data_IF_401317245586
#
_entry.id   IF_401317245586
#
_cell.length_a   1.000
_cell.length_b   1.000
_cell.length_c   1.000
_cell.angle_alpha   90.00
_cell.angle_beta   90.00
_cell.angle_gamma   90.00
#
_symmetry.space_group_name_H-M   'P 1'
#
loop_
_entity.id
_entity.type
_entity.pdbx_description
1 polymer ?
#
# COMPACT_ATOMS: atom_id res chain seq x y z
N UNK A 1 38.30 21.92 21.36
CA UNK A 1 37.85 23.08 22.27
C UNK A 1 36.83 23.05 21.69
N UNK A 2 35.69 21.74 23.19
CA UNK A 2 35.09 22.65 23.88
C UNK A 2 33.75 23.15 23.77
N UNK A 3 32.63 22.46 23.88
CA UNK A 3 31.48 22.57 25.20
C UNK A 3 30.48 21.76 25.08
N UNK A 4 29.86 20.36 25.68
CA UNK A 4 29.58 20.44 26.59
C UNK A 4 27.81 21.09 26.79
N UNK A 5 27.05 19.64 26.97
CA UNK A 5 25.72 19.59 27.06
C UNK A 5 24.58 18.59 26.77
N UNK A 6 25.00 17.41 27.74
CA UNK A 6 24.56 17.21 29.17
C UNK A 6 22.70 17.33 29.43
N UNK A 7 22.02 16.51 28.77
CA UNK A 7 20.69 16.36 29.40
C UNK A 7 20.22 15.14 29.26
N UNK A 8 20.33 14.22 30.63
CA UNK A 8 19.95 13.03 30.71
C UNK A 8 18.67 13.41 31.87
N UNK A 9 17.53 11.97 31.53
CA UNK A 9 16.22 11.90 32.08
C UNK A 9 15.83 10.41 32.07
N UNK A 10 15.64 10.07 33.27
CA UNK A 10 15.62 8.53 33.16
C UNK A 10 14.43 9.06 33.83
N UNK A 11 13.57 7.87 33.01
CA UNK A 11 12.34 7.26 34.14
C UNK A 11 12.15 5.78 34.32
N UNK A 12 12.42 5.50 35.04
CA UNK A 12 12.06 3.26 34.92
C UNK A 12 10.92 3.57 35.11
N UNK A 13 9.78 2.29 34.75
CA UNK A 13 8.79 1.76 35.33
C UNK A 13 8.66 -0.02 35.63
N UNK A 14 8.93 -0.37 36.20
CA UNK A 14 9.26 -1.92 36.45
C UNK A 14 7.75 -1.53 37.76
N UNK A 15 6.84 -2.70 37.95
CA UNK A 15 6.39 -3.51 38.67
C UNK A 15 4.85 -3.71 38.52
N UNK A 16 4.13 -4.49 38.85
CA UNK A 16 3.17 -5.34 38.75
C UNK A 16 2.80 -7.21 38.15
N UNK A 17 3.59 -8.09 38.83
CA UNK A 17 2.06 -8.71 40.44
C UNK A 17 1.08 -9.31 39.33
N UNK A 18 1.17 -10.73 38.90
CA UNK A 18 0.61 -11.73 40.08
C UNK A 18 -0.82 -11.50 40.20
N UNK A 19 -1.07 -12.84 39.62
CA UNK A 19 -2.35 -13.39 40.03
C UNK A 19 -2.87 -14.96 39.70
N UNK A 20 -2.57 -16.05 40.51
CA UNK A 20 -2.67 -17.54 40.29
C UNK A 20 -4.06 -17.27 41.20
N UNK A 21 -5.17 -17.83 41.10
CA UNK A 21 -5.81 -18.92 41.67
C UNK A 21 -5.78 -20.15 41.85
N UNK A 22 -5.47 -20.57 42.92
CA UNK A 22 -5.70 -22.46 43.10
C UNK A 22 -7.28 -22.38 42.73
N UNK A 23 -7.49 -23.75 42.45
CA UNK A 23 -8.89 -24.44 42.51
C UNK A 23 -8.67 -25.80 43.01
N UNK A 24 -8.86 -25.88 44.09
CA UNK A 24 -8.06 -27.48 44.78
C UNK A 24 -9.66 -28.24 44.55
N UNK A 25 -9.49 -29.62 44.40
CA UNK A 25 -10.78 -30.63 44.88
C UNK A 25 -11.23 -30.87 43.84
N UNK A 26 -10.91 -32.30 43.31
CA UNK A 26 -11.60 -33.46 43.95
C UNK A 26 -11.08 -35.01 43.78
N UNK A 27 -10.83 -35.51 44.79
CA UNK A 27 -10.49 -36.66 45.12
C UNK A 27 -11.48 -37.78 44.71
N UNK A 28 -11.92 -38.02 43.29
CA UNK A 28 -12.54 -39.21 43.41
C UNK A 28 -11.69 -40.46 43.35
N UNK A 29 -11.38 -41.42 44.67
CA UNK A 29 -11.20 -42.33 44.23
C UNK A 29 -12.21 -43.40 43.78
N UNK A 30 -11.97 -44.15 42.79
CA UNK A 30 -13.30 -45.08 41.82
C UNK A 30 -11.75 -46.63 41.91
N UNK A 31 -12.04 -47.33 42.13
CA UNK A 31 -11.68 -48.36 42.55
C UNK A 31 -10.76 -49.26 41.33
N UNK A 32 -9.80 -49.74 41.72
CA UNK A 32 -9.08 -51.23 40.86
C UNK A 32 -9.88 -51.90 40.49
N UNK A 33 -9.69 -51.92 39.13
CA UNK A 33 -10.93 -53.52 38.61
C UNK A 33 -9.62 -54.21 37.76
N UNK A 34 -9.05 -54.27 38.15
CA UNK A 34 -7.98 -55.43 36.64
C UNK A 34 -8.91 -55.56 36.14
N UNK A 35 -8.89 -56.03 34.79
CA UNK A 35 -9.30 -56.74 33.66
C UNK A 35 -8.42 -56.76 32.15
N UNK A 36 -7.65 -58.21 32.38
CA UNK A 36 -6.96 -58.07 31.23
C UNK A 36 -8.01 -58.34 30.01
N UNK A 37 -8.64 -57.93 29.14
CA UNK A 37 -9.42 -58.04 28.19
C UNK A 37 -8.47 -57.55 27.00
N UNK A 38 -7.64 -58.46 26.48
CA UNK A 38 -7.32 -58.58 25.15
C UNK A 38 -8.64 -58.10 24.54
N UNK A 39 -8.94 -56.95 24.02
CA UNK A 39 -9.59 -56.57 23.29
C UNK A 39 -9.32 -56.79 21.42
N UNK A 40 -10.28 -57.86 21.33
CA UNK A 40 -10.35 -57.74 19.67
C UNK A 40 -11.11 -56.56 19.25
N UNK A 41 -9.58 -56.36 18.62
CA UNK A 41 -10.55 -55.17 17.26
C UNK A 41 -11.54 -55.71 16.40
N UNK A 42 -12.50 -55.95 16.79
CA UNK A 42 -13.91 -55.95 16.54
C UNK A 42 -14.51 -54.64 15.26
N UNK A 43 -14.12 -54.91 14.30
CA UNK A 43 -14.97 -54.16 13.64
C UNK A 43 -15.95 -53.64 13.56
N UNK A 44 -16.76 -53.78 14.38
CA UNK A 44 -18.34 -53.64 14.28
C UNK A 44 -18.56 -51.94 15.07
N UNK A 45 -18.43 -51.18 14.23
CA UNK A 45 -19.01 -49.67 14.87
C UNK A 45 -20.41 -49.68 15.06
N UNK A 46 -20.22 -48.73 16.21
CA UNK A 46 -21.73 -48.61 16.77
C UNK A 46 -21.98 -46.85 16.10
N UNK A 47 -22.85 -46.85 15.17
CA UNK A 47 -23.72 -45.40 13.99
C UNK A 47 -23.44 -44.53 15.00
N UNK A 48 -23.66 -44.46 16.47
CA UNK A 48 -23.60 -43.39 17.00
C UNK A 48 -21.91 -42.90 18.22
N UNK A 49 -21.19 -43.61 17.58
CA UNK A 49 -19.69 -43.07 17.80
C UNK A 49 -20.02 -41.72 17.18
N UNK A 50 -19.89 -40.72 17.52
CA UNK A 50 -19.52 -39.28 17.15
C UNK A 50 -18.28 -39.67 16.71
N UNK A 51 -17.84 -39.07 15.68
CA UNK A 51 -16.08 -38.89 15.58
C UNK A 51 -15.74 -37.48 14.55
N UNK A 52 -16.56 -36.52 14.59
CA UNK A 52 -16.64 -35.03 14.13
C UNK A 52 -16.04 -34.11 15.34
N UNK A 53 -15.85 -34.21 16.33
CA UNK A 53 -15.72 -33.69 17.23
C UNK A 53 -14.31 -33.47 18.12
N UNK A 54 -13.68 -32.81 18.30
CA UNK A 54 -12.40 -32.65 19.49
C UNK A 54 -12.08 -33.42 19.98
N UNK A 55 -11.49 -34.76 20.42
CA UNK A 55 -11.40 -35.60 21.59
C UNK A 55 -12.23 -36.64 21.23
N UNK A 56 -12.73 -37.09 20.50
CA UNK A 56 -13.30 -38.77 20.04
C UNK A 56 -12.88 -39.12 19.01
N UNK A 57 -13.14 -40.65 18.63
CA UNK A 57 -12.80 -41.72 18.23
C UNK A 57 -12.74 -41.17 16.93
N UNK A 58 -11.59 -41.51 16.50
CA UNK A 58 -11.51 -41.57 14.82
C UNK A 58 -12.26 -42.34 13.96
N UNK A 59 -13.10 -41.61 12.93
CA UNK A 59 -14.40 -42.47 11.92
C UNK A 59 -13.43 -43.61 11.61
N UNK A 60 -14.52 -44.83 11.10
CA UNK A 60 -13.84 -46.13 10.63
C UNK A 60 -12.67 -45.75 9.19
N UNK A 61 -12.97 -44.86 8.50
CA UNK A 61 -12.11 -44.61 7.00
C UNK A 61 -10.82 -43.87 7.59
N UNK A 62 -10.62 -43.46 9.45
CA UNK A 62 -9.37 -43.22 9.47
C UNK A 62 -9.28 -41.23 9.36
N UNK A 63 -10.80 -41.12 9.53
CA UNK A 63 -10.83 -39.31 8.90
C UNK A 63 -11.64 -39.12 10.43
N UNK A 64 -12.01 -37.62 10.73
CA UNK A 64 -12.61 -37.35 11.44
C UNK A 64 -14.03 -36.26 10.93
N UNK A 65 -15.00 -35.84 11.03
CA UNK A 65 -15.41 -34.68 10.89
C UNK A 65 -14.99 -33.11 11.43
N UNK A 66 -15.74 -32.48 10.32
CA UNK A 66 -14.98 -31.41 10.60
C UNK A 66 -13.42 -30.57 10.41
N UNK A 67 -13.01 -31.76 9.23
CA UNK A 67 -11.26 -31.38 9.03
C UNK A 67 -10.43 -31.44 9.84
N UNK A 68 -10.95 -32.29 11.16
CA UNK A 68 -9.67 -32.56 12.58
C UNK A 68 -9.19 -34.46 11.76
N UNK A 69 -7.86 -34.29 12.03
CA UNK A 69 -6.83 -35.43 11.44
C UNK A 69 -6.91 -36.21 13.01
N UNK A 70 -6.92 -37.36 12.70
CA UNK A 70 -7.13 -39.06 13.34
C UNK A 70 -5.76 -39.27 13.86
N UNK A 71 -5.21 -39.19 15.09
CA UNK A 71 -4.27 -39.08 15.57
C UNK A 71 -4.20 -39.84 16.89
N UNK A 72 -3.70 -41.37 16.78
CA UNK A 72 -3.64 -42.21 17.84
C UNK A 72 -4.90 -42.87 18.34
N UNK A 73 -6.09 -42.72 17.09
CA UNK A 73 -7.17 -43.37 17.24
C UNK A 73 -7.84 -42.07 17.96
N UNK A 74 -7.61 -40.88 17.98
CA UNK A 74 -8.59 -39.65 18.28
C UNK A 74 -8.67 -38.72 17.48
N UNK A 75 -9.52 -37.87 17.50
CA UNK A 75 -9.64 -36.59 16.26
C UNK A 75 -8.88 -35.67 17.64
N UNK A 76 -8.58 -34.57 16.82
CA UNK A 76 -7.90 -33.92 17.21
C UNK A 76 -7.18 -32.78 16.45
N UNK A 77 -6.57 -31.47 16.88
CA UNK A 77 -5.65 -30.55 16.44
C UNK A 77 -4.16 -30.74 17.31
N UNK A 78 -4.34 -31.67 18.01
CA UNK A 78 -3.09 -32.02 18.92
C UNK A 78 -2.34 -32.91 17.87
N UNK A 79 -1.46 -31.71 17.37
CA UNK A 79 -0.24 -33.14 16.57
C UNK A 79 -0.66 -32.51 15.12
N UNK A 80 -0.65 -31.83 14.44
CA UNK A 80 -1.19 -30.74 13.23
C UNK A 80 -0.99 -29.27 13.37
N UNK A 81 -0.56 -28.98 12.14
CA UNK A 81 -1.20 -27.33 12.39
C UNK A 81 -0.15 -26.34 13.10
N UNK A 82 0.68 -26.75 14.29
CA UNK A 82 1.60 -25.86 14.61
C UNK A 82 3.05 -25.94 13.85
N UNK A 83 3.54 -25.10 13.79
CA UNK A 83 5.24 -24.93 13.42
C UNK A 83 6.45 -26.32 13.66
N UNK A 84 6.61 -26.79 12.89
CA UNK A 84 7.17 -28.20 12.73
C UNK A 84 6.45 -29.11 13.18
N UNK A 85 5.14 -29.30 13.02
CA UNK A 85 4.42 -30.54 12.93
C UNK A 85 4.02 -30.83 11.65
N UNK A 86 3.04 -31.75 11.20
CA UNK A 86 2.60 -32.19 10.39
C UNK A 86 1.34 -30.95 9.85
N UNK A 87 1.22 -30.61 8.30
CA UNK A 87 -0.05 -30.08 8.01
C UNK A 87 -0.93 -30.83 8.79
N UNK A 88 -2.27 -30.03 8.80
CA UNK A 88 -3.60 -30.09 8.74
C UNK A 88 -4.52 -30.59 7.75
N UNK A 89 -5.57 -31.09 7.61
CA UNK A 89 -6.08 -31.69 6.33
C UNK A 89 -6.21 -30.15 5.21
N UNK A 90 -6.32 -30.45 3.94
CA UNK A 90 -5.96 -29.16 3.33
C UNK A 90 -5.24 -28.64 3.29
N UNK A 91 -3.83 -29.01 3.66
CA UNK A 91 -2.63 -28.15 3.83
C UNK A 91 -2.91 -26.89 4.95
N UNK A 92 -3.78 -26.86 5.92
CA UNK A 92 -3.74 -25.87 6.87
C UNK A 92 -2.70 -26.09 7.71
N UNK A 93 -2.49 -24.87 8.18
CA UNK A 93 -1.53 -24.27 9.57
C UNK A 93 -2.38 -23.29 10.67
N UNK A 94 -2.94 -24.44 12.00
CA UNK A 94 -3.51 -23.26 12.62
C UNK A 94 -3.13 -22.55 13.02
N UNK A 95 -1.69 -22.98 14.38
CA UNK A 95 -1.17 -22.15 15.07
C UNK A 95 -0.28 -21.13 14.82
N UNK A 96 0.26 -20.86 13.41
CA UNK A 96 1.20 -19.90 13.18
C UNK A 96 0.17 -19.00 12.15
N UNK A 97 0.06 -17.78 12.36
CA UNK A 97 -0.80 -16.54 11.79
C UNK A 97 -0.27 -16.68 10.23
N UNK A 98 0.66 -17.30 10.37
CA UNK A 98 1.70 -17.08 8.77
C UNK A 98 2.49 -18.78 8.69
N UNK A 99 1.88 -19.37 9.06
CA UNK A 99 2.70 -20.69 8.90
C UNK A 99 2.00 -21.57 7.60
N UNK A 100 3.21 -22.10 6.34
CA UNK A 100 2.63 -22.26 5.56
C UNK A 100 2.86 -24.23 5.50
N UNK A 101 2.09 -25.14 4.70
CA UNK A 101 2.32 -26.08 4.44
C UNK A 101 3.46 -26.41 3.41
N UNK A 102 4.95 -26.76 3.79
CA UNK A 102 5.82 -27.38 2.92
C UNK A 102 6.01 -28.73 2.87
N UNK A 103 6.43 -29.40 2.56
CA UNK A 103 6.60 -30.93 2.04
C UNK A 103 5.88 -32.03 3.77
N UNK A 104 4.74 -31.00 3.72
CA UNK A 104 3.80 -31.96 4.33
C UNK A 104 3.89 -31.37 6.45
N UNK A 105 4.63 -30.59 6.39
CA UNK A 105 5.05 -30.16 7.52
C UNK A 105 4.98 -28.81 7.64
N UNK A 106 4.28 -27.74 8.64
CA UNK A 106 4.05 -26.75 9.12
C UNK A 106 5.46 -25.73 9.30
N UNK A 107 6.06 -24.91 8.49
CA UNK A 107 7.25 -24.66 8.82
C UNK A 107 6.77 -22.68 8.73
N UNK A 108 7.98 -22.25 9.45
CA UNK A 108 7.76 -20.73 9.77
C UNK A 108 7.54 -20.04 8.27
N UNK A 109 6.82 -19.34 7.42
CA UNK A 109 7.05 -18.82 6.44
C UNK A 109 8.69 -18.22 6.18
N UNK A 110 8.99 -19.08 5.34
CA UNK A 110 10.87 -18.65 5.71
C UNK A 110 11.20 -17.20 5.03
N UNK A 111 10.40 -16.52 4.35
CA UNK A 111 10.08 -15.32 3.26
C UNK A 111 8.74 -14.99 3.11
N UNK A 112 8.70 -13.53 2.81
CA UNK A 112 7.67 -12.71 2.40
C UNK A 112 6.59 -11.99 3.76
N UNK A 113 7.31 -12.19 4.88
CA UNK A 113 6.86 -11.79 6.42
C UNK A 113 7.13 -10.57 6.64
N UNK A 114 6.85 -9.61 7.37
CA UNK A 114 7.23 -7.94 8.08
C UNK A 114 8.61 -8.58 8.42
N UNK A 115 9.65 -7.85 8.71
CA UNK A 115 11.09 -8.47 9.13
C UNK A 115 11.88 -10.17 8.66
N UNK A 116 11.22 -10.75 7.69
CA UNK A 116 11.83 -11.93 7.17
C UNK A 116 12.06 -11.78 5.73
N UNK A 117 12.97 -12.51 5.28
CA UNK A 117 13.78 -12.30 3.83
C UNK A 117 12.87 -12.45 2.66
N UNK A 118 13.19 -12.05 1.40
CA UNK A 118 12.22 -11.48 0.57
C UNK A 118 12.48 -13.17 -0.35
N UNK A 119 11.03 -13.94 -0.70
CA UNK A 119 10.75 -14.83 -1.11
C UNK A 119 11.59 -15.48 -2.38
N UNK A 120 11.86 -14.57 -3.23
CA UNK A 120 13.09 -14.38 -4.94
C UNK A 120 13.84 -13.36 -4.97
N UNK A 121 15.05 -13.50 -5.73
CA UNK A 121 15.82 -12.03 -6.54
C UNK A 121 14.65 -11.51 -7.33
N UNK A 122 14.33 -10.85 -6.57
CA UNK A 122 13.27 -9.47 -6.65
C UNK A 122 11.81 -8.98 -6.57
N UNK A 123 11.02 -10.06 -6.97
CA UNK A 123 9.81 -9.79 -5.86
C UNK A 123 9.25 -10.99 -5.52
N UNK A 124 7.48 -11.27 -4.73
CA UNK A 124 7.18 -10.26 -3.67
C UNK A 124 7.24 -10.85 -2.46
N UNK A 125 7.62 -10.00 -0.83
CA UNK A 125 6.81 -10.27 -0.20
C UNK A 125 5.11 -10.39 -0.22
N UNK A 126 4.53 -10.83 0.82
CA UNK A 126 3.38 -10.55 0.65
C UNK A 126 2.21 -9.44 0.23
N UNK A 127 0.95 -9.15 0.41
CA UNK A 127 0.76 -8.14 0.12
C UNK A 127 0.81 -6.99 1.43
N UNK A 128 1.22 -5.72 1.16
CA UNK A 128 1.81 -4.67 2.01
C UNK A 128 3.06 -4.63 1.77
N UNK A 129 3.28 -5.56 1.86
CA UNK A 129 4.83 -5.44 2.04
C UNK A 129 5.98 -5.31 0.83
N UNK A 130 7.00 -4.71 0.89
CA UNK A 130 8.47 -4.17 0.02
C UNK A 130 9.36 -4.70 0.34
N UNK A 131 9.88 -5.71 -0.68
CA UNK A 131 11.35 -6.16 -0.28
C UNK A 131 12.23 -5.47 -0.56
N UNK A 132 13.02 -4.77 0.30
CA UNK A 132 13.74 -3.98 0.55
C UNK A 132 15.17 -4.84 1.21
N UNK A 133 16.45 -4.74 0.62
CA UNK A 133 17.87 -5.09 0.78
C UNK A 133 17.32 -6.37 1.28
N UNK A 134 16.53 -7.15 0.96
CA UNK A 134 16.31 -8.71 1.13
C UNK A 134 15.72 -8.93 2.35
N UNK A 135 15.03 -8.03 2.79
CA UNK A 135 14.12 -7.53 3.78
C UNK A 135 12.57 -7.37 3.56
N UNK A 136 11.79 -8.38 3.79
CA UNK A 136 10.21 -7.75 3.86
C UNK A 136 10.02 -6.80 4.75
N UNK A 137 9.98 -5.35 4.00
CA UNK A 137 8.94 -4.31 5.17
C UNK A 137 7.68 -3.77 4.55
N UNK A 138 6.78 -3.49 5.73
CA UNK A 138 5.67 -2.70 5.26
C UNK A 138 5.83 -1.05 4.82
N UNK A 139 5.27 -1.04 3.44
CA UNK A 139 4.59 -0.40 2.62
C UNK A 139 3.52 0.13 2.96
N UNK A 140 3.27 1.64 2.07
CA UNK A 140 1.79 1.73 1.65
C UNK A 140 0.84 2.86 2.60
N UNK A 141 1.62 2.70 3.62
CA UNK A 141 0.86 3.69 4.75
C UNK A 141 1.43 5.25 4.97
N UNK A 142 0.85 6.03 5.65
CA UNK A 142 1.76 7.62 5.89
C UNK A 142 2.94 7.66 6.47
N UNK A 143 4.08 8.43 5.57
CA UNK A 143 5.17 8.23 5.97
C UNK A 143 6.09 6.68 5.40
N UNK A 144 5.35 6.21 5.08
CA UNK A 144 6.24 4.30 5.14
C UNK A 144 6.49 4.55 3.26
N UNK A 145 7.17 3.46 3.16
CA UNK A 145 7.84 2.95 1.63
C UNK A 145 6.96 3.30 0.73
N UNK A 146 7.03 3.20 -0.59
CA UNK A 146 5.50 3.36 -1.32
C UNK A 146 5.77 2.27 -1.57
N UNK A 147 4.75 1.10 -1.93
CA UNK A 147 4.64 -0.05 -2.60
C UNK A 147 4.98 -0.44 -4.15
N UNK A 148 5.26 -1.19 -4.29
CA UNK A 148 5.99 -2.31 -5.57
C UNK A 148 5.05 -1.29 -6.56
N UNK A 149 4.94 -0.82 -7.59
CA UNK A 149 4.36 0.07 -8.70
C UNK A 149 4.15 1.82 -8.35
N UNK A 150 5.25 1.82 -7.28
CA UNK A 150 4.62 3.41 -6.85
C UNK A 150 3.57 3.75 -6.33
N UNK A 151 2.76 2.63 -5.64
CA UNK A 151 1.43 2.93 -4.68
C UNK A 151 1.17 2.79 -3.11
N UNK A 152 0.43 3.85 -2.72
CA UNK A 152 0.65 4.31 -1.43
C UNK A 152 -1.09 4.09 -0.97
N UNK A 153 -1.45 3.58 0.10
CA UNK A 153 -2.85 3.29 0.65
C UNK A 153 -3.70 4.74 0.62
N UNK A 154 -4.71 4.25 0.14
CA UNK A 154 -5.88 5.34 0.19
C UNK A 154 -5.34 6.65 -0.99
N UNK A 155 -5.76 7.52 -0.07
CA UNK A 155 -5.19 9.14 -1.35
C UNK A 155 -3.86 9.55 -1.00
N UNK A 156 -2.98 8.54 -0.58
CA UNK A 156 -1.61 9.19 -0.71
C UNK A 156 -0.61 9.47 -1.94
N UNK A 157 -0.07 10.31 -1.80
CA UNK A 157 1.05 10.34 -2.83
C UNK A 157 2.23 9.55 -2.79
N UNK A 158 2.82 8.80 -3.71
CA UNK A 158 4.13 8.14 -3.68
C UNK A 158 5.39 9.53 -4.18
N UNK A 159 6.60 9.28 -3.37
CA UNK A 159 7.11 10.34 -3.68
C UNK A 159 9.04 9.62 -3.84
N UNK A 160 9.23 9.29 -4.82
CA UNK A 160 10.90 9.26 -5.01
C UNK A 160 11.10 10.02 -5.26
N UNK A 161 12.52 10.21 -5.07
CA UNK A 161 13.59 10.79 -5.21
C UNK A 161 14.23 9.74 -6.15
N UNK A 162 15.16 10.33 -6.97
CA UNK A 162 16.18 9.40 -8.24
C UNK A 162 17.21 8.83 -7.29
N UNK A 163 16.82 7.38 -7.12
CA UNK A 163 17.87 6.84 -6.43
C UNK A 163 17.35 6.36 -4.79
N UNK A 164 16.63 6.50 -5.04
CA UNK A 164 15.49 6.74 -2.89
C UNK A 164 14.20 5.61 -3.13
N UNK A 165 14.00 5.09 -2.22
CA UNK A 165 12.72 4.13 -2.17
C UNK A 165 12.12 5.22 -1.75
N UNK A 166 10.83 5.88 -2.63
CA UNK A 166 9.64 6.32 -2.55
C UNK A 166 8.86 6.46 -1.27
N UNK A 167 8.37 7.65 -0.55
CA UNK A 167 7.44 7.55 0.43
C UNK A 167 5.95 8.09 0.36
N UNK A 168 5.32 7.29 0.98
CA UNK A 168 3.48 7.84 1.00
C UNK A 168 3.56 9.14 1.68
N UNK A 169 2.83 10.40 0.77
CA UNK A 169 2.40 11.50 1.89
C UNK A 169 1.36 11.58 1.28
N UNK A 170 0.65 12.60 2.58
CA UNK A 170 -0.45 12.77 2.09
C UNK A 170 -1.12 14.30 1.37
N UNK A 171 0.40 14.93 1.27
CA UNK A 171 -0.35 16.03 0.37
C UNK A 171 0.53 16.18 -1.07
N UNK A 172 0.02 15.92 -2.27
CA UNK A 172 0.46 15.83 -3.42
C UNK A 172 1.79 16.95 -3.05
N UNK A 173 3.24 16.58 -3.87
CA UNK A 173 4.21 17.49 -3.90
C UNK A 173 3.26 18.62 -4.81
N UNK A 174 4.20 20.17 -4.33
CA UNK A 174 3.52 21.23 -5.12
C UNK A 174 3.64 21.50 -6.56
N UNK A 175 2.99 20.84 -7.56
CA UNK A 175 3.51 20.81 -8.78
C UNK A 175 2.76 22.30 -10.04
N UNK A 176 3.43 21.82 -11.00
CA UNK A 176 3.47 23.09 -11.86
C UNK A 176 4.12 24.84 -11.72
N UNK A 177 4.95 24.73 -10.15
CA UNK A 177 5.49 25.60 -10.14
C UNK A 177 6.99 25.68 -10.96
N UNK A 178 8.20 26.81 -11.16
CA UNK A 178 9.50 26.77 -11.69
C UNK A 178 10.17 25.57 -10.67
N UNK A 179 10.63 24.58 -11.77
CA UNK A 179 11.78 23.27 -11.03
C UNK A 179 10.81 22.46 -10.15
N UNK A 180 9.15 22.42 -10.28
CA UNK A 180 8.60 21.97 -9.31
C UNK A 180 8.30 20.51 -10.58
N UNK A 181 7.47 19.31 -10.09
CA UNK A 181 7.32 18.16 -10.73
C UNK A 181 5.78 18.93 -11.95
N UNK A 182 6.03 18.25 -13.05
CA UNK A 182 5.03 18.69 -13.73
C UNK A 182 3.30 17.80 -13.02
N UNK A 183 2.10 18.58 -13.23
CA UNK A 183 0.70 18.16 -12.85
C UNK A 183 0.37 16.96 -13.23
N UNK A 184 -0.27 16.12 -12.67
CA UNK A 184 -0.88 14.94 -13.63
C UNK A 184 -2.20 15.09 -13.90
N UNK A 185 -2.74 16.14 -13.46
CA UNK A 185 -4.24 17.19 -13.55
C UNK A 185 -4.11 18.29 -14.39
N UNK A 186 -4.58 18.64 -15.40
CA UNK A 186 -4.75 19.94 -15.35
C UNK A 186 -3.85 20.61 -16.42
N UNK A 187 -3.09 21.78 -16.58
CA UNK A 187 -1.68 22.83 -17.10
C UNK A 187 -0.65 21.73 -16.46
N UNK A 188 -0.02 20.84 -16.87
CA UNK A 188 1.14 20.28 -16.72
C UNK A 188 1.96 21.09 -15.46
N UNK A 189 2.49 22.44 -16.05
CA UNK A 189 2.80 23.30 -15.97
C UNK A 189 2.24 24.78 -15.86
N UNK A 190 2.32 26.10 -14.91
CA UNK A 190 2.41 27.28 -14.74
C UNK A 190 2.48 28.38 -15.91
N UNK A 191 1.83 29.03 -15.59
CA UNK A 191 2.19 30.26 -17.25
C UNK A 191 3.55 30.44 -17.52
N UNK A 192 4.13 30.16 -18.94
CA UNK A 192 5.33 30.11 -19.07
C UNK A 192 6.25 29.19 -18.88
N UNK A 193 5.81 28.18 -18.36
CA UNK A 193 6.87 26.88 -17.81
C UNK A 193 6.37 25.62 -18.73
N UNK A 194 7.17 24.73 -19.13
CA UNK A 194 7.27 23.57 -20.13
C UNK A 194 7.57 22.29 -19.45
N UNK A 195 6.79 21.40 -19.20
CA UNK A 195 6.61 20.54 -18.87
C UNK A 195 8.09 19.72 -19.47
N UNK A 196 9.30 19.44 -19.05
CA UNK A 196 10.13 18.36 -19.74
C UNK A 196 10.85 17.22 -19.07
N UNK A 197 11.28 16.52 -19.40
CA UNK A 197 12.31 15.24 -18.63
C UNK A 197 13.42 15.89 -18.02
N UNK A 198 13.69 16.31 -17.03
CA UNK A 198 15.15 16.84 -16.44
C UNK A 198 16.47 16.20 -16.78
N UNK A 199 16.63 14.98 -17.08
CA UNK A 199 17.48 14.06 -17.50
C UNK A 199 16.41 12.66 -18.23
N UNK A 200 17.41 12.33 -18.91
CA UNK A 200 17.42 10.92 -19.72
C UNK A 200 17.61 10.45 -18.56
N UNK A 201 16.81 9.55 -17.69
CA UNK A 201 16.70 8.00 -17.14
C UNK A 201 16.08 9.01 -15.58
N UNK A 202 15.34 10.18 -15.01
CA UNK A 202 14.76 10.52 -13.99
C UNK A 202 13.28 9.54 -14.40
N UNK A 203 12.56 9.05 -13.54
CA UNK A 203 11.58 9.10 -13.18
C UNK A 203 10.33 10.16 -13.40
N UNK A 204 10.65 11.34 -13.63
CA UNK A 204 9.90 12.45 -13.25
C UNK A 204 9.96 13.50 -14.03
N UNK A 205 9.04 14.30 -14.50
CA UNK A 205 9.00 15.27 -15.62
C UNK A 205 9.19 16.88 -14.81
N UNK A 206 9.36 17.63 -15.38
CA UNK A 206 10.11 19.00 -14.35
C UNK A 206 9.26 20.30 -15.45
N UNK A 207 8.59 21.40 -14.62
CA UNK A 207 8.53 22.61 -15.13
C UNK A 207 9.86 23.82 -14.87
N UNK A 208 10.69 23.14 -16.20
CA UNK A 208 11.51 24.40 -16.83
C UNK A 208 11.11 25.55 -17.30
N UNK A 209 11.84 27.00 -17.16
CA UNK A 209 11.69 27.93 -18.01
C UNK A 209 11.91 27.75 -19.34
N UNK A 210 10.99 26.94 -20.39
CA UNK A 210 11.30 26.51 -21.87
C UNK A 210 10.05 26.89 -22.32
N UNK A 211 10.51 27.05 -24.06
CA UNK A 211 9.79 27.53 -25.23
C UNK A 211 8.48 26.21 -24.86
N UNK A 212 7.40 26.10 -25.24
CA UNK A 212 6.81 26.69 -27.09
C UNK A 212 5.45 26.91 -27.37
N UNK A 213 4.37 26.88 -26.21
CA UNK A 213 3.20 27.61 -26.17
C UNK A 213 2.55 28.14 -25.20
N UNK A 214 1.62 28.78 -24.71
CA UNK A 214 0.99 29.30 -23.93
C UNK A 214 0.83 30.54 -23.91
N UNK A 215 2.19 31.10 -23.75
CA UNK A 215 2.92 32.14 -23.55
C UNK A 215 2.36 33.44 -24.46
N UNK A 216 2.27 34.47 -23.93
CA UNK A 216 2.37 35.74 -24.26
C UNK A 216 3.03 36.15 -26.00
N UNK A 217 2.88 36.01 -26.95
CA UNK A 217 3.41 35.95 -28.38
C UNK A 217 4.24 34.81 -28.90
N UNK A 218 3.89 33.97 -28.10
CA UNK A 218 4.11 32.43 -28.62
C UNK A 218 3.41 31.22 -28.92
N UNK A 219 3.52 30.28 -29.66
CA UNK A 219 2.37 29.68 -30.20
C UNK A 219 1.17 28.99 -29.22
N UNK A 220 -0.03 28.69 -29.68
CA UNK A 220 -0.66 28.59 -29.04
C UNK A 220 -0.52 26.65 -28.69
N UNK A 221 -1.03 26.24 -27.43
CA UNK A 221 -0.78 24.74 -27.80
C UNK A 221 -1.79 23.76 -28.23
N UNK A 222 -0.73 22.05 -28.96
CA UNK A 222 -1.28 21.46 -29.74
C UNK A 222 -2.25 21.03 -28.82
N UNK A 223 -3.85 20.69 -29.64
CA UNK A 223 -5.02 20.11 -28.86
C UNK A 223 -5.89 21.25 -27.91
N UNK A 224 -5.16 22.27 -27.71
CA UNK A 224 -6.69 23.07 -26.91
C UNK A 224 -6.02 24.66 -27.17
N UNK A 225 -6.70 25.16 -27.58
CA UNK A 225 -6.87 26.28 -27.69
C UNK A 225 -6.81 27.54 -26.53
N UNK A 226 -6.17 26.90 -25.34
CA UNK A 226 -5.82 27.26 -24.24
C UNK A 226 -4.49 27.92 -24.45
N UNK A 227 -4.25 29.17 -24.10
CA UNK A 227 -3.06 29.88 -23.48
C UNK A 227 -3.58 30.25 -22.14
N UNK A 228 -2.31 30.27 -21.25
CA UNK A 228 -2.42 30.53 -19.63
C UNK A 228 -3.57 31.86 -19.72
N UNK A 229 -3.89 31.20 -18.06
CA UNK A 229 -5.25 32.30 -17.45
C UNK A 229 -5.13 33.86 -17.84
N UNK A 230 -6.11 34.43 -18.41
CA UNK A 230 -6.20 35.66 -19.27
C UNK A 230 -6.03 36.16 -20.45
N UNK A 231 -5.38 34.47 -21.20
CA UNK A 231 -4.88 34.83 -22.75
C UNK A 231 -5.70 34.09 -23.95
N UNK A 232 -6.11 34.45 -25.06
CA UNK A 232 -6.57 33.47 -25.66
C UNK A 232 -5.44 33.56 -27.22
N UNK A 233 -5.91 32.50 -27.61
CA UNK A 233 -5.15 31.88 -28.63
C UNK A 233 -5.66 32.39 -30.18
N UNK A 234 -5.16 33.28 -31.02
CA UNK A 234 -5.29 34.07 -31.76
C UNK A 234 -4.59 33.43 -33.10
N UNK A 235 -5.03 33.65 -34.64
CA UNK A 235 -4.50 33.54 -35.28
C UNK A 235 -3.51 34.59 -36.01
N UNK A 236 -2.59 34.88 -36.21
CA UNK A 236 -1.65 36.21 -37.04
C UNK A 236 -2.13 35.53 -38.27
N UNK A 237 -1.54 36.75 -39.14
CA UNK A 237 -1.27 37.10 -40.63
C UNK A 237 -0.52 36.23 -41.50
N UNK A 238 0.49 35.79 -40.23
CA UNK A 238 1.44 34.47 -40.92
C UNK A 238 1.26 33.31 -40.88
N UNK A 239 0.20 32.99 -40.95
CA UNK A 239 -0.90 31.21 -40.56
C UNK A 239 -0.02 30.50 -39.05
N UNK A 240 0.45 31.52 -38.32
CA UNK A 240 0.62 31.03 -36.60
C UNK A 240 0.05 31.19 -35.64
N UNK A 241 -0.84 30.35 -35.12
CA UNK A 241 -1.72 30.53 -33.80
C UNK A 241 -0.64 30.95 -32.48
N UNK A 242 -0.88 32.13 -31.83
CA UNK A 242 -0.11 32.73 -30.82
C UNK A 242 -1.02 32.90 -29.93
N UNK A 243 -0.69 32.89 -28.67
CA UNK A 243 -1.14 33.35 -27.47
C UNK A 243 -1.08 35.13 -27.06
N UNK A 244 -1.81 35.49 -26.92
CA UNK A 244 -2.01 37.43 -26.38
C UNK A 244 -2.98 37.47 -25.25
N UNK A 245 -2.93 38.24 -24.53
CA UNK A 245 -3.74 38.29 -23.75
C UNK A 245 -4.90 39.20 -24.01
N UNK A 246 -6.27 38.60 -23.76
CA UNK A 246 -7.56 39.13 -24.04
C UNK A 246 -7.54 40.78 -23.19
N UNK A 247 -8.56 41.68 -23.59
CA UNK A 247 -8.61 43.03 -23.16
C UNK A 247 -7.62 44.23 -24.07
N UNK A 248 -6.70 43.66 -25.03
CA UNK A 248 -5.85 44.71 -25.28
C UNK A 248 -6.81 45.49 -26.33
N UNK A 249 -5.98 46.77 -26.91
CA UNK A 249 -6.61 47.54 -27.53
C UNK A 249 -6.80 46.36 -29.37
N UNK A 250 -7.92 46.58 -29.78
CA UNK A 250 -8.43 45.74 -30.78
C UNK A 250 -8.54 44.14 -30.76
N UNK A 251 -8.01 43.84 -29.36
CA UNK A 251 -8.29 42.54 -29.31
C UNK A 251 -9.51 41.85 -28.85
N UNK A 252 -10.04 40.78 -28.72
CA UNK A 252 -11.40 40.31 -27.83
C UNK A 252 -11.55 39.95 -26.88
N UNK A 253 -12.56 40.82 -26.70
CA UNK A 253 -13.06 40.91 -24.91
C UNK A 253 -12.69 39.65 -24.43
N UNK A 254 -12.13 39.81 -22.62
CA UNK A 254 -11.94 38.41 -21.71
C UNK A 254 -13.26 38.00 -21.58
N UNK A 255 -13.37 36.57 -21.94
CA UNK A 255 -14.87 35.63 -21.27
C UNK A 255 -15.19 36.01 -19.90
N UNK A 256 -16.19 36.27 -19.47
CA UNK A 256 -16.89 36.65 -17.77
C UNK A 256 -17.18 37.74 -17.21
N UNK A 257 -16.30 38.97 -17.60
CA UNK A 257 -16.87 39.91 -17.68
C UNK A 257 -16.49 40.95 -19.04
N UNK A 258 -16.50 40.14 -20.27
CA UNK A 258 -16.59 41.45 -21.17
C UNK A 258 -15.43 42.60 -20.85
N UNK A 259 -14.37 41.95 -19.81
CA UNK A 259 -13.44 42.97 -19.41
C UNK A 259 -12.60 43.63 -20.52
N UNK A 260 -12.36 44.70 -20.99
CA UNK A 260 -10.65 45.19 -21.46
C UNK A 260 -9.70 45.43 -20.42
N UNK A 261 -8.88 45.49 -20.93
CA UNK A 261 -7.06 46.17 -19.93
C UNK A 261 -7.72 47.84 -19.44
N UNK A 262 -6.98 48.54 -18.96
CA UNK A 262 -7.51 49.63 -18.22
C UNK A 262 -7.31 51.14 -19.45
N UNK A 263 -8.30 51.60 -19.34
CA UNK A 263 -9.31 52.68 -20.47
C UNK A 263 -9.10 51.98 -21.53
N UNK A 264 -10.13 50.70 -21.68
CA UNK A 264 -10.23 50.56 -22.77
C UNK A 264 -11.69 50.11 -22.49
N UNK A 265 -13.21 49.61 -23.43
CA UNK A 265 -14.17 49.07 -23.69
C UNK A 265 -14.52 48.16 -24.26
N UNK A 266 -14.79 47.76 -23.85
CA UNK A 266 -15.40 46.17 -25.12
C UNK A 266 -16.70 46.87 -25.75
N UNK A 267 -16.64 46.85 -26.98
CA UNK A 267 -17.78 47.04 -28.07
C UNK A 267 -17.77 45.98 -28.98
N UNK A 268 -18.86 45.42 -29.40
CA UNK A 268 -19.06 44.76 -30.23
C UNK A 268 -17.63 43.43 -30.10
N UNK A 269 -17.76 42.76 -28.72
CA UNK A 269 -16.83 42.10 -28.71
C UNK A 269 -15.17 42.21 -28.96
N UNK A 270 -15.01 43.59 -29.35
CA UNK A 270 -13.51 43.83 -29.46
C UNK A 270 -13.92 45.02 -28.16
N UNK A 271 -11.82 45.16 -27.93
CA UNK A 271 -11.62 46.35 -27.28
C UNK A 271 -11.37 47.58 -27.91
N UNK A 272 -11.75 48.76 -27.52
CA UNK A 272 -11.50 50.17 -28.57
C UNK A 272 -11.18 50.99 -27.18
N UNK A 273 -10.71 52.34 -27.27
CA UNK A 273 -10.71 53.36 -26.99
C UNK A 273 -12.24 53.77 -26.54
N UNK A 274 -12.69 54.01 -25.28
CA UNK A 274 -14.44 54.53 -24.67
C UNK A 274 -14.98 55.89 -26.00
#
# INVERSE_FOLDING_TARGET
MTTRMLLALVLASALGCSSEPASETDAGTVDGGGLDASIAVDAGGDPRARCDEEGEVCCADGECGGGLPCMGGLCGYQGCGEIGLPCCAEGYCHLGIDAVCEDGMCVEPGCGSEGHECCFEGTPCREDFLCHEGTCLRCGALGEQCCPGAECDGDLYCLAEAGTLGQCLSEPPPCGGEYERCCDEGPQCGAGLGCTVATPGDAFSQCVVGPTCGADGRACCEGATRCGTGMLCASESDGVDRCRRCGDFEMPCCEGERACGPGLTCAGDICQLP
#
